data_IF_752110423137
#
_entry.id   IF_752110423137
#
_cell.length_a   1.000
_cell.length_b   1.000
_cell.length_c   1.000
_cell.angle_alpha   90.00
_cell.angle_beta   90.00
_cell.angle_gamma   90.00
#
_symmetry.space_group_name_H-M   'P 1'
#
loop_
_entity.id
_entity.type
_entity.pdbx_description
1 polymer ?
#
# COMPACT_ATOMS: atom_id res chain seq x y z
N UNK A 1 -80.89 20.97 11.94
CA UNK A 1 -79.50 21.31 12.25
C UNK A 1 -78.66 21.70 11.04
N UNK A 2 -77.55 22.76 11.47
CA UNK A 2 -77.10 23.77 11.16
C UNK A 2 -75.47 22.97 11.07
N UNK A 3 -75.11 22.90 9.83
CA UNK A 3 -73.67 22.24 9.10
C UNK A 3 -72.62 22.68 9.95
N UNK A 4 -71.77 21.79 10.40
CA UNK A 4 -70.52 22.10 11.48
C UNK A 4 -69.41 22.80 10.62
N UNK A 5 -69.19 23.83 11.79
CA UNK A 5 -68.01 24.75 11.01
C UNK A 5 -66.56 24.48 11.11
N UNK A 6 -66.07 24.46 10.08
CA UNK A 6 -65.05 24.19 9.91
C UNK A 6 -63.89 24.88 10.08
N UNK A 7 -62.56 25.07 11.20
CA UNK A 7 -61.48 25.28 11.74
C UNK A 7 -60.90 25.77 10.69
N UNK A 8 -60.49 27.42 10.59
CA UNK A 8 -59.11 27.71 9.55
C UNK A 8 -57.98 26.67 9.91
N UNK A 9 -57.12 26.88 8.41
CA UNK A 9 -56.27 26.22 8.61
C UNK A 9 -54.54 26.78 9.51
N UNK A 10 -53.99 26.29 10.06
CA UNK A 10 -52.86 27.08 10.83
C UNK A 10 -51.90 27.82 9.90
N UNK A 11 -51.56 28.98 10.60
CA UNK A 11 -50.94 30.06 10.01
C UNK A 11 -48.97 29.62 9.63
N UNK A 12 -48.79 29.42 8.33
CA UNK A 12 -47.67 29.50 7.82
C UNK A 12 -46.41 29.91 8.76
N UNK A 13 -45.34 29.95 9.25
CA UNK A 13 -44.41 29.73 10.07
C UNK A 13 -43.51 30.69 9.32
N UNK A 14 -42.53 32.16 9.81
CA UNK A 14 -41.93 32.72 9.08
C UNK A 14 -40.66 32.30 8.68
N UNK A 15 -40.25 32.07 7.02
CA UNK A 15 -39.32 32.30 6.44
C UNK A 15 -37.72 32.54 7.52
N UNK A 16 -37.35 31.55 7.64
CA UNK A 16 -35.64 32.18 8.01
C UNK A 16 -34.65 32.93 7.18
N UNK A 17 -34.50 33.66 7.41
CA UNK A 17 -33.30 34.64 6.73
C UNK A 17 -32.20 33.46 6.25
N UNK A 18 -31.61 33.79 5.02
CA UNK A 18 -30.45 32.98 4.41
C UNK A 18 -29.21 33.05 5.08
N UNK A 19 -28.87 31.74 5.29
CA UNK A 19 -27.87 31.75 5.95
C UNK A 19 -26.43 32.85 5.51
N UNK A 20 -25.74 33.19 6.12
CA UNK A 20 -24.35 34.76 5.40
C UNK A 20 -23.16 33.59 5.00
N UNK A 21 -23.31 34.13 3.80
CA UNK A 21 -21.72 33.44 3.20
C UNK A 21 -20.70 33.04 3.77
N UNK A 22 -19.38 31.90 3.63
CA UNK A 22 -18.20 32.56 4.22
C UNK A 22 -17.48 33.30 3.82
N UNK A 23 -16.46 33.79 4.86
CA UNK A 23 -15.64 34.83 3.56
C UNK A 23 -14.75 33.93 2.88
N UNK A 24 -14.35 34.86 1.80
CA UNK A 24 -13.92 34.40 0.55
C UNK A 24 -12.44 34.10 1.58
N UNK A 25 -11.59 32.82 0.92
CA UNK A 25 -10.19 32.84 1.41
C UNK A 25 -9.28 33.41 0.32
N UNK A 26 -8.45 34.43 0.83
CA UNK A 26 -7.23 35.15 -0.02
C UNK A 26 -6.56 34.23 -0.46
N UNK A 27 -6.00 34.39 -1.98
CA UNK A 27 -5.53 33.48 -3.37
C UNK A 27 -3.87 32.90 -2.29
N UNK A 28 -3.83 31.15 -2.20
CA UNK A 28 -2.76 30.75 -1.84
C UNK A 28 -1.65 31.71 -2.79
N UNK A 29 -0.80 31.87 -1.65
CA UNK A 29 0.82 32.19 -1.97
C UNK A 29 1.27 30.98 -3.20
N UNK A 30 1.95 31.52 -4.23
CA UNK A 30 2.30 30.20 -4.94
C UNK A 30 3.69 29.53 -3.74
N UNK A 31 3.54 28.27 -3.74
CA UNK A 31 4.28 27.18 -3.04
C UNK A 31 5.97 27.45 -3.77
N UNK A 32 6.95 27.74 -2.81
CA UNK A 32 7.94 27.33 -3.23
C UNK A 32 8.39 26.01 -4.24
N UNK A 33 9.48 25.57 -5.34
CA UNK A 33 9.76 24.48 -5.47
C UNK A 33 10.25 23.64 -4.43
N UNK A 34 9.88 22.48 -4.84
CA UNK A 34 10.49 21.67 -3.91
C UNK A 34 12.14 21.69 -4.01
N UNK A 35 12.97 21.08 -3.17
CA UNK A 35 14.46 21.07 -3.50
C UNK A 35 14.38 19.85 -4.40
N UNK A 36 15.99 20.43 -5.43
CA UNK A 36 16.18 19.12 -5.88
C UNK A 36 16.93 17.85 -5.14
N UNK A 37 16.26 16.40 -5.68
CA UNK A 37 16.49 15.44 -4.72
C UNK A 37 18.01 14.97 -4.87
N UNK A 38 18.58 14.57 -3.36
CA UNK A 38 19.79 13.69 -3.59
C UNK A 38 20.32 13.24 -4.32
N UNK A 39 21.49 13.72 -5.11
CA UNK A 39 21.78 12.32 -5.92
C UNK A 39 22.44 11.01 -5.46
N UNK A 40 22.05 10.53 -6.83
CA UNK A 40 22.64 8.76 -6.35
C UNK A 40 23.71 8.05 -6.46
N UNK A 41 24.35 7.37 -5.32
CA UNK A 41 25.05 6.85 -4.98
C UNK A 41 25.93 6.39 -6.67
N UNK A 42 27.56 6.52 -6.74
CA UNK A 42 28.08 6.16 -7.37
C UNK A 42 27.80 4.34 -8.00
N UNK A 43 27.50 4.10 -9.51
CA UNK A 43 27.34 2.70 -9.87
C UNK A 43 26.09 2.12 -9.48
N UNK A 44 25.07 3.02 -9.14
CA UNK A 44 23.47 2.87 -8.81
C UNK A 44 23.02 3.46 -10.05
N UNK A 45 21.85 2.70 -10.50
CA UNK A 45 21.11 2.85 -11.67
C UNK A 45 19.59 3.74 -11.20
N UNK A 46 19.65 5.25 -11.25
CA UNK A 46 18.17 6.32 -10.74
C UNK A 46 17.42 5.92 -11.28
N UNK A 47 15.80 5.31 -10.61
CA UNK A 47 14.41 5.48 -11.38
C UNK A 47 13.81 6.38 -11.16
N UNK A 48 12.75 6.98 -12.09
CA UNK A 48 12.01 8.25 -11.80
C UNK A 48 10.35 7.46 -12.28
N UNK A 49 10.90 6.44 -13.09
CA UNK A 49 9.91 5.89 -13.49
C UNK A 49 9.51 4.75 -12.96
N UNK A 50 7.84 3.97 -12.84
CA UNK A 50 7.90 2.25 -12.45
C UNK A 50 7.99 1.38 -13.38
N UNK A 51 7.41 1.83 -14.53
CA UNK A 51 7.41 0.71 -15.65
C UNK A 51 9.35 0.87 -16.15
N UNK A 52 10.26 1.51 -16.32
CA UNK A 52 11.68 1.67 -16.05
C UNK A 52 11.56 1.06 -14.95
N UNK A 53 11.61 0.59 -14.03
CA UNK A 53 11.90 0.02 -12.65
C UNK A 53 11.48 -1.23 -13.06
N UNK A 54 10.85 -1.19 -13.42
CA UNK A 54 9.78 -3.33 -13.85
C UNK A 54 10.59 -3.74 -14.90
N UNK A 55 10.66 -2.95 -15.90
CA UNK A 55 11.78 -3.81 -17.24
C UNK A 55 13.47 -3.49 -16.43
N UNK A 56 13.67 -3.16 -15.53
CA UNK A 56 14.88 -3.49 -14.49
C UNK A 56 15.31 -4.43 -13.77
N UNK A 57 13.79 -4.73 -12.89
CA UNK A 57 13.63 -6.06 -12.72
C UNK A 57 13.59 -7.30 -13.63
N UNK A 58 13.14 -7.20 -14.73
CA UNK A 58 12.77 -8.42 -15.68
C UNK A 58 14.13 -8.51 -16.14
N UNK A 59 14.86 -7.82 -16.46
CA UNK A 59 16.36 -7.86 -17.24
C UNK A 59 16.77 -9.32 -16.93
N UNK A 60 17.58 -9.61 -17.86
CA UNK A 60 18.25 -10.81 -17.60
C UNK A 60 19.50 -10.55 -16.22
N UNK A 61 19.36 -9.67 -15.71
CA UNK A 61 20.93 -9.08 -14.89
C UNK A 61 20.60 -10.18 -13.48
N UNK A 62 21.12 -10.73 -13.00
CA UNK A 62 20.85 -11.56 -11.95
C UNK A 62 21.78 -10.50 -10.41
N UNK A 63 21.85 -9.82 -11.07
CA UNK A 63 21.95 -7.84 -9.52
C UNK A 63 21.89 -6.74 -10.26
N UNK A 64 20.96 -6.36 -9.42
CA UNK A 64 20.11 -4.99 -10.09
C UNK A 64 20.42 -4.11 -8.66
N UNK A 65 20.87 -2.80 -8.66
CA UNK A 65 21.07 -1.72 -7.50
C UNK A 65 20.38 -0.89 -7.92
N UNK A 66 19.23 -0.44 -7.22
CA UNK A 66 18.40 1.01 -7.85
C UNK A 66 18.21 1.40 -6.94
N UNK A 67 18.35 3.00 -6.65
CA UNK A 67 18.56 4.21 -6.36
C UNK A 67 16.64 4.91 -6.60
N UNK A 68 16.08 5.01 -5.58
CA UNK A 68 14.68 5.96 -5.68
C UNK A 68 14.75 7.44 -5.03
N UNK A 69 14.74 8.30 -5.87
CA UNK A 69 14.67 9.62 -5.00
C UNK A 69 13.59 9.80 -3.77
N UNK A 70 14.46 10.27 -2.99
CA UNK A 70 13.26 10.40 -1.35
C UNK A 70 12.03 11.19 -2.08
N UNK A 71 10.92 10.91 -1.08
CA UNK A 71 9.93 11.37 -1.36
C UNK A 71 9.18 11.25 -2.79
N UNK A 72 9.61 10.04 -3.93
CA UNK A 72 9.14 9.63 -5.02
C UNK A 72 8.00 8.47 -4.46
N UNK A 73 6.76 8.63 -5.01
CA UNK A 73 5.61 7.45 -4.89
C UNK A 73 5.79 6.74 -6.08
N UNK A 74 5.85 5.16 -5.95
CA UNK A 74 5.61 4.54 -7.56
C UNK A 74 4.35 3.92 -7.56
N UNK A 75 3.35 4.59 -7.82
CA UNK A 75 2.32 4.05 -8.17
C UNK A 75 2.17 2.64 -8.39
N UNK A 76 1.80 1.81 -8.27
CA UNK A 76 1.56 0.11 -9.06
C UNK A 76 0.77 -0.34 -10.08
N UNK A 77 -0.06 0.67 -9.89
CA UNK A 77 -1.02 0.83 -10.80
C UNK A 77 -1.34 -0.93 -11.07
N UNK A 78 -2.38 -1.51 -10.30
CA UNK A 78 -2.78 -2.82 -10.66
C UNK A 78 -1.73 -4.26 -10.03
N UNK A 79 -0.59 -4.22 -10.60
CA UNK A 79 0.43 -5.06 -10.83
C UNK A 79 1.92 -5.00 -9.91
N UNK A 80 2.37 -6.26 -8.91
CA UNK A 80 3.37 -6.32 -8.13
C UNK A 80 4.18 -5.98 -8.79
N UNK A 81 5.91 -5.58 -8.09
CA UNK A 81 7.15 -5.88 -8.66
C UNK A 81 7.64 -7.17 -8.50
N UNK A 82 7.68 -7.68 -9.62
CA UNK A 82 8.51 -9.28 -8.81
C UNK A 82 9.61 -9.48 -9.14
N UNK A 83 10.29 -9.67 -8.36
CA UNK A 83 11.17 -9.95 -8.34
C UNK A 83 12.50 -11.48 -8.07
N UNK A 84 12.47 -11.88 -9.31
CA UNK A 84 12.78 -13.63 -9.72
C UNK A 84 14.50 -14.28 -10.28
N UNK A 85 14.79 -14.57 -8.88
CA UNK A 85 15.88 -15.52 -9.15
C UNK A 85 16.90 -14.19 -9.34
N UNK A 86 17.00 -13.14 -8.69
CA UNK A 86 17.81 -12.11 -8.49
C UNK A 86 18.23 -11.74 -6.90
N UNK A 87 19.72 -11.17 -7.04
CA UNK A 87 19.93 -10.25 -5.92
C UNK A 87 19.70 -8.84 -6.21
N UNK A 88 18.85 -8.05 -5.00
CA UNK A 88 18.21 -6.61 -5.54
C UNK A 88 18.86 -6.19 -4.49
N UNK A 89 19.09 -4.96 -4.57
CA UNK A 89 19.30 -3.33 -3.61
C UNK A 89 18.48 -2.53 -4.25
N UNK A 90 17.64 -2.13 -3.15
CA UNK A 90 16.50 -0.96 -3.51
C UNK A 90 16.65 -0.43 -2.40
N UNK A 91 16.77 1.22 -2.62
CA UNK A 91 17.81 2.05 -1.62
C UNK A 91 17.11 3.52 -1.63
N UNK A 92 16.50 4.14 -0.87
CA UNK A 92 16.47 5.52 -0.54
C UNK A 92 16.99 6.44 0.54
N UNK A 93 17.32 7.88 0.19
CA UNK A 93 17.96 8.69 1.32
C UNK A 93 16.43 9.14 1.95
N UNK A 94 17.14 9.87 2.99
CA UNK A 94 16.19 11.02 3.85
C UNK A 94 15.24 10.44 4.32
N UNK A 95 13.56 11.37 3.68
CA UNK A 95 12.68 10.58 4.01
C UNK A 95 12.24 9.30 3.66
N UNK A 96 12.85 8.41 2.84
CA UNK A 96 12.60 7.27 2.28
C UNK A 96 11.74 7.66 0.41
N UNK A 97 11.26 6.47 -0.12
CA UNK A 97 10.51 6.67 -0.97
C UNK A 97 9.35 5.13 -0.80
N UNK A 98 8.31 5.51 -1.90
CA UNK A 98 7.13 5.15 -1.69
C UNK A 98 6.44 3.85 -2.56
N UNK A 99 6.53 3.06 -2.55
CA UNK A 99 5.92 1.89 -3.27
C UNK A 99 4.40 1.50 -2.53
N UNK A 100 3.53 2.17 -3.92
CA UNK A 100 2.46 1.82 -3.21
C UNK A 100 1.25 0.92 -4.29
N UNK A 101 1.25 0.33 -3.74
CA UNK A 101 0.00 -0.92 -4.23
C UNK A 101 -1.32 -0.39 -4.73
N UNK A 102 -1.80 0.74 -4.46
CA UNK A 102 -3.01 1.60 -4.32
C UNK A 102 -4.30 0.75 -4.07
N UNK A 103 -4.26 -0.48 -3.55
CA UNK A 103 -5.54 -1.12 -2.84
C UNK A 103 -5.64 -1.96 -3.94
N UNK A 104 -5.07 -2.32 -5.31
CA UNK A 104 -5.25 -3.69 -5.89
C UNK A 104 -4.42 -4.51 -6.12
N UNK A 105 -3.09 -4.04 -5.97
CA UNK A 105 -1.94 -5.37 -6.16
C UNK A 105 -1.49 -5.58 -5.22
N UNK A 106 -0.59 -6.53 -4.70
CA UNK A 106 0.64 -6.74 -4.03
C UNK A 106 2.00 -5.87 -4.00
N UNK A 107 2.46 -4.92 -2.86
CA UNK A 107 3.22 -4.56 -3.59
C UNK A 107 4.48 -5.37 -3.67
N UNK A 108 4.98 -5.79 -3.46
CA UNK A 108 6.33 -6.79 -3.65
C UNK A 108 6.09 -9.17 -3.75
N UNK A 109 6.66 -9.27 -4.62
CA UNK A 109 7.08 -10.32 -4.66
C UNK A 109 7.79 -11.37 -5.23
N UNK A 110 8.60 -11.48 -4.31
CA UNK A 110 9.95 -12.21 -4.34
C UNK A 110 9.80 -13.70 -4.30
N UNK A 111 10.60 -14.21 -5.52
CA UNK A 111 11.03 -15.50 -5.80
C UNK A 111 12.37 -15.81 -6.11
N UNK A 112 12.90 -17.04 -5.04
CA UNK A 112 14.04 -17.51 -5.35
C UNK A 112 14.85 -16.48 -4.94
N UNK A 113 14.98 -15.15 -4.64
CA UNK A 113 15.82 -14.36 -4.31
C UNK A 113 16.20 -13.78 -2.95
N UNK A 114 17.53 -13.07 -3.10
CA UNK A 114 17.84 -12.78 -2.38
C UNK A 114 17.85 -10.57 -2.46
N UNK A 115 16.64 -9.57 -1.67
CA UNK A 115 16.39 -8.66 -1.93
C UNK A 115 16.80 -7.39 -0.07
N UNK A 116 17.22 -6.45 -0.26
CA UNK A 116 17.68 -6.04 0.72
C UNK A 116 16.87 -4.47 0.12
N UNK A 117 15.99 -3.86 0.91
CA UNK A 117 15.50 -2.43 1.03
C UNK A 117 16.37 -1.80 2.27
N UNK A 118 16.32 -0.49 1.74
CA UNK A 118 16.71 0.58 2.47
C UNK A 118 16.11 1.71 2.71
N UNK A 119 15.37 2.55 3.48
CA UNK A 119 14.49 3.52 3.39
C UNK A 119 13.24 3.55 2.81
N UNK A 120 12.71 2.70 2.10
CA UNK A 120 11.33 2.43 1.49
C UNK A 120 10.54 1.82 2.44
N UNK A 121 9.11 2.63 2.06
CA UNK A 121 7.82 2.22 2.57
C UNK A 121 7.23 1.32 1.56
N UNK A 122 6.62 0.19 2.23
CA UNK A 122 5.79 -0.83 0.80
C UNK A 122 4.40 -0.58 1.31
N UNK A 123 3.24 0.17 1.14
CA UNK A 123 2.00 0.44 1.38
C UNK A 123 0.91 0.49 0.29
N UNK A 124 -0.36 0.11 1.11
CA UNK A 124 -1.57 -0.17 0.16
C UNK A 124 -1.67 -1.20 -0.42
N UNK A 125 -0.51 -2.68 -0.08
CA UNK A 125 -0.92 -3.86 -0.87
C UNK A 125 -2.05 -4.10 -0.71
N UNK A 126 -2.84 -4.82 -1.67
CA UNK A 126 -4.18 -6.23 -1.39
C UNK A 126 -3.76 -6.92 -2.22
N UNK A 127 -4.05 -8.22 -1.44
CA UNK A 127 -4.45 -9.42 -2.38
C UNK A 127 -5.84 -10.02 -1.97
N UNK A 128 -6.80 -10.11 -2.81
CA UNK A 128 -7.72 -10.72 -2.61
C UNK A 128 -8.12 -11.89 -3.35
N UNK A 129 -8.10 -13.17 -2.71
CA UNK A 129 -8.94 -14.39 -3.23
C UNK A 129 -10.16 -15.37 -3.07
N UNK A 130 -10.77 -15.94 -4.32
CA UNK A 130 -11.63 -16.70 -3.95
C UNK A 130 -11.16 -18.14 -3.78
N UNK A 131 -9.86 -18.62 -4.04
CA UNK A 131 -9.10 -19.62 -3.71
C UNK A 131 -9.92 -20.25 -3.13
N UNK A 132 -9.26 -21.53 -2.84
CA UNK A 132 -9.36 -22.20 -1.73
C UNK A 132 -7.32 -22.04 -1.15
N UNK A 133 -6.38 -21.93 -2.01
CA UNK A 133 -5.29 -21.20 -2.10
C UNK A 133 -4.74 -20.56 -0.62
N UNK A 134 -5.65 -19.55 -0.24
CA UNK A 134 -5.63 -18.50 0.68
C UNK A 134 -5.45 -17.31 0.19
N UNK A 135 -5.43 -15.75 0.61
CA UNK A 135 -4.46 -14.96 0.95
C UNK A 135 -2.88 -14.91 1.44
N UNK A 136 -1.95 -14.21 0.83
CA UNK A 136 -0.62 -13.92 1.51
C UNK A 136 -0.17 -12.79 1.35
N UNK A 137 0.05 -12.02 2.16
CA UNK A 137 1.41 -11.44 2.05
C UNK A 137 1.27 -9.92 0.70
N UNK A 138 0.22 -8.95 1.11
CA UNK A 138 -0.31 -8.19 0.64
C UNK A 138 0.76 -6.82 0.34
N UNK A 139 1.86 -6.82 1.84
CA UNK A 139 3.03 -5.97 1.32
C UNK A 139 3.96 -7.11 0.46
N UNK A 140 4.24 -7.63 0.95
CA UNK A 140 5.17 -9.04 0.70
C UNK A 140 5.07 -10.22 0.48
N UNK A 141 4.88 -11.39 -0.57
CA UNK A 141 5.16 -12.46 -0.49
C UNK A 141 6.73 -13.00 -0.68
N UNK A 142 7.49 -13.63 -0.07
CA UNK A 142 8.56 -14.15 -0.11
C UNK A 142 8.65 -15.40 -0.68
N UNK A 143 8.89 -15.97 -1.42
CA UNK A 143 8.81 -17.26 -1.38
C UNK A 143 10.47 -18.21 -1.39
N UNK A 144 11.10 -19.05 -0.94
CA UNK A 144 12.29 -19.22 -0.99
C UNK A 144 13.49 -18.31 -1.05
N UNK A 145 13.12 -17.31 -0.62
CA UNK A 145 13.81 -15.75 -0.56
C UNK A 145 14.15 -15.54 0.39
N UNK A 146 15.42 -14.60 0.54
CA UNK A 146 15.40 -13.51 1.73
C UNK A 146 15.25 -11.64 1.41
N UNK A 147 15.06 -11.42 2.60
CA UNK A 147 14.67 -10.15 2.36
C UNK A 147 15.41 -9.72 3.41
N UNK A 148 15.93 -8.48 3.30
CA UNK A 148 16.36 -7.64 4.60
C UNK A 148 16.11 -6.27 4.42
N UNK A 149 15.51 -5.39 5.13
CA UNK A 149 14.63 -4.33 5.44
C UNK A 149 15.75 -3.25 6.42
N UNK A 150 16.15 -2.56 6.22
CA UNK A 150 16.73 -1.52 7.24
C UNK A 150 15.92 -0.18 6.71
N UNK A 151 15.69 0.48 8.06
CA UNK A 151 14.88 1.53 7.92
C UNK A 151 13.31 1.51 6.96
N UNK A 152 12.31 0.72 6.58
CA UNK A 152 11.86 0.11 6.01
C UNK A 152 10.42 0.35 7.14
N UNK A 153 9.33 0.89 5.76
CA UNK A 153 7.47 0.99 6.25
C UNK A 153 7.24 -0.32 5.53
N UNK A 154 6.84 -1.08 6.44
CA UNK A 154 5.27 -1.94 5.52
C UNK A 154 3.89 -1.84 6.41
N UNK A 155 3.03 -0.55 5.56
CA UNK A 155 2.24 -0.09 6.39
C UNK A 155 0.79 -0.69 5.20
N UNK A 156 -0.60 -0.34 6.21
CA UNK A 156 -1.97 -0.49 5.77
C UNK A 156 -2.00 -1.44 4.26
N UNK A 157 -1.35 -2.49 4.71
CA UNK A 157 -1.65 -3.48 3.43
C UNK A 157 -2.64 -4.86 3.98
N UNK A 158 -3.31 -5.00 2.93
CA UNK A 158 -4.38 -6.25 3.49
C UNK A 158 -4.88 -7.52 2.47
N UNK A 159 -4.60 -8.51 3.04
CA UNK A 159 -4.50 -9.76 2.57
C UNK A 159 -6.27 -10.41 2.59
N UNK A 160 -6.99 -10.71 1.95
CA UNK A 160 -8.02 -10.91 1.75
C UNK A 160 -8.77 -12.09 1.20
N UNK A 161 -9.21 -13.07 2.28
CA UNK A 161 -9.67 -14.43 1.37
C UNK A 161 -11.33 -14.32 1.81
N UNK A 162 -12.30 -14.37 0.32
CA UNK A 162 -13.60 -13.80 0.66
C UNK A 162 -14.20 -16.08 0.46
N UNK A 163 -12.87 -16.53 1.25
CA UNK A 163 -13.41 -18.36 1.02
C UNK A 163 -14.26 -18.62 2.55
N UNK A 164 -15.42 -18.81 2.76
CA UNK A 164 -15.95 -19.60 4.12
C UNK A 164 -15.13 -20.62 4.13
N UNK A 165 -15.11 -21.64 3.59
CA UNK A 165 -14.48 -22.88 3.78
C UNK A 165 -13.15 -23.26 4.02
N UNK A 166 -12.20 -22.07 4.34
CA UNK A 166 -10.73 -21.94 4.34
C UNK A 166 -10.37 -22.19 5.97
N UNK A 167 -11.35 -22.46 6.69
CA UNK A 167 -11.38 -22.34 8.29
C UNK A 167 -10.96 -23.40 8.83
N UNK A 168 -11.41 -25.49 8.00
CA UNK A 168 -11.26 -26.60 8.03
C UNK A 168 -9.86 -27.22 7.38
N UNK A 169 -8.93 -26.36 6.60
CA UNK A 169 -8.25 -27.33 5.55
C UNK A 169 -6.74 -26.19 5.96
N UNK A 170 -7.06 -25.49 7.16
CA UNK A 170 -5.19 -24.31 7.28
C UNK A 170 -4.69 -24.08 6.37
N UNK A 171 -5.79 -23.66 5.30
CA UNK A 171 -5.01 -22.44 4.57
C UNK A 171 -5.72 -21.21 4.99
N UNK A 172 -4.59 -20.28 5.78
CA UNK A 172 -4.70 -19.41 6.29
C UNK A 172 -4.51 -18.17 5.53
N UNK A 173 -5.43 -16.94 5.17
CA UNK A 173 -4.44 -15.97 5.29
C UNK A 173 -3.49 -15.68 6.20
N UNK A 174 -2.37 -15.41 5.43
CA UNK A 174 -0.94 -14.47 6.26
C UNK A 174 -0.14 -13.45 5.85
N UNK A 175 -0.23 -12.55 6.90
CA UNK A 175 0.39 -11.54 7.01
C UNK A 175 -0.14 -10.39 5.77
N UNK A 176 -1.00 -9.86 6.20
CA UNK A 176 -1.18 -8.31 5.78
C UNK A 176 -0.05 -7.08 5.12
N UNK A 177 0.69 -7.57 5.84
CA UNK A 177 1.96 -6.58 5.74
C UNK A 177 3.07 -7.94 4.86
N UNK A 178 4.00 -8.65 5.38
CA UNK A 178 4.73 -9.71 5.18
C UNK A 178 4.25 -11.18 5.21
N UNK A 179 4.45 -11.91 3.97
CA UNK A 179 3.89 -13.54 4.23
C UNK A 179 5.80 -13.84 3.84
N UNK A 180 6.01 -14.96 4.69
CA UNK A 180 7.66 -15.87 3.81
C UNK A 180 6.93 -17.30 3.77
N UNK A 181 7.24 -17.79 3.03
CA UNK A 181 7.25 -19.12 2.53
C UNK A 181 8.47 -19.92 2.20
N UNK A 182 9.19 -20.60 3.23
CA UNK A 182 10.48 -20.91 3.17
C UNK A 182 11.10 -19.73 2.94
N UNK A 183 11.23 -18.87 3.49
CA UNK A 183 12.07 -17.63 3.20
C UNK A 183 12.35 -17.00 4.85
N UNK A 184 13.45 -16.16 4.21
CA UNK A 184 13.85 -15.40 5.83
C UNK A 184 13.69 -14.08 5.65
N UNK A 185 13.50 -13.61 6.76
CA UNK A 185 13.28 -11.93 6.59
C UNK A 185 14.39 -11.47 7.92
N UNK A 186 15.01 -10.93 7.75
CA UNK A 186 15.88 -9.73 8.67
C UNK A 186 15.38 -8.54 9.04
N UNK A 187 15.19 -7.75 9.95
CA UNK A 187 14.35 -6.37 10.12
C UNK A 187 15.10 -5.72 11.14
N UNK A 188 15.73 -4.89 10.19
CA UNK A 188 17.11 -3.34 11.26
C UNK A 188 15.94 -2.43 11.30
N UNK A 189 15.81 -1.41 12.54
CA UNK A 189 15.04 -0.10 12.80
C UNK A 189 13.86 0.18 11.64
N UNK A 190 12.82 -0.62 10.92
CA UNK A 190 11.89 -1.28 10.32
C UNK A 190 10.89 -1.49 11.08
N UNK A 191 9.51 -1.08 10.36
CA UNK A 191 8.37 -1.21 11.09
C UNK A 191 7.53 -2.12 9.96
N UNK A 192 6.28 -2.74 10.59
CA UNK A 192 5.05 -3.41 10.21
C UNK A 192 4.01 -2.97 10.89
N UNK A 193 2.94 -2.05 10.21
CA UNK A 193 2.02 -1.56 10.90
C UNK A 193 0.33 -1.67 10.08
N UNK A 194 -0.31 -1.10 10.90
CA UNK A 194 -1.93 -0.74 9.97
C UNK A 194 -2.12 -1.98 9.14
N UNK A 195 -1.45 -3.15 8.89
CA UNK A 195 -1.76 -4.28 8.05
C UNK A 195 -2.81 -5.70 8.58
N UNK A 196 -3.47 -5.91 7.71
CA UNK A 196 -4.84 -7.04 8.28
C UNK A 196 -4.77 -8.47 7.16
N UNK A 197 -4.45 -9.34 7.83
CA UNK A 197 -5.30 -10.34 7.28
C UNK A 197 -6.66 -10.85 7.66
N UNK A 198 -7.31 -10.89 6.56
CA UNK A 198 -9.05 -11.06 6.69
C UNK A 198 -9.24 -12.87 6.08
N UNK A 199 -9.73 -13.03 6.91
CA UNK A 199 -10.61 -14.59 6.37
C UNK A 199 -12.08 -13.99 6.29
N UNK A 200 -12.78 -14.67 5.59
CA UNK A 200 -14.31 -14.69 5.34
C UNK A 200 -14.96 -15.37 6.59
N UNK A 201 -14.42 -16.42 7.47
CA UNK A 201 -14.91 -17.19 8.29
C UNK A 201 -14.88 -15.98 9.66
N UNK A 202 -15.65 -15.03 9.99
CA UNK A 202 -15.38 -14.07 11.10
C UNK A 202 -14.15 -14.24 12.10
N UNK A 203 -13.05 -14.36 11.68
CA UNK A 203 -11.93 -14.80 12.62
C UNK A 203 -10.84 -13.86 12.01
N UNK A 204 -10.81 -12.59 12.69
CA UNK A 204 -10.11 -11.41 12.42
C UNK A 204 -8.38 -12.32 13.11
N UNK A 205 -7.64 -12.78 12.91
CA UNK A 205 -6.34 -12.80 13.09
C UNK A 205 -5.65 -11.38 13.24
N UNK A 206 -5.72 -10.86 14.79
CA UNK A 206 -4.99 -9.42 14.91
C UNK A 206 -3.15 -9.66 14.94
N UNK A 207 -2.70 -8.86 13.98
CA UNK A 207 -1.22 -8.85 13.88
C UNK A 207 -0.24 -8.47 15.19
#
# INVERSE_FOLDING_TARGET
PPPPSVSPPPACPPLLPPPISPPVLPPSTPHPSPPPFAPAPPGVATFVDVEALRRALASPDPIVNVWIPEGLVFALNGSALEIVRKNVTISSGGAGAHLDGQGASRVLFLSESNVQLEGITLQNGMVSTESSSGAKGAGVLAVSSTLFMEYCLVADCVARSDNSSIAEEGFAVSGGGVALVESHLWMNSSTISSTHAISGSNTSVAG
#
